data_IF_712312193028
#
_entry.id   IF_712312193028
#
_cell.length_a   1.000
_cell.length_b   1.000
_cell.length_c   1.000
_cell.angle_alpha   90.00
_cell.angle_beta   90.00
_cell.angle_gamma   90.00
#
_symmetry.space_group_name_H-M   'P 1'
#
loop_
_entity.id
_entity.type
_entity.pdbx_description
1 polymer ?
#
# COMPACT_ATOMS: atom_id res chain seq x y z
N UNK A 1 -15.29 19.68 -7.50
CA UNK A 1 -14.17 18.36 -7.35
C UNK A 1 -13.00 18.31 -8.33
N UNK A 2 -13.57 18.43 -9.77
CA UNK A 2 -12.32 18.34 -11.02
C UNK A 2 -11.12 19.22 -10.73
N UNK A 3 -11.93 20.46 -10.47
CA UNK A 3 -11.05 21.54 -10.67
C UNK A 3 -9.89 21.98 -9.41
N UNK A 4 -10.37 21.36 -8.29
CA UNK A 4 -9.54 21.08 -6.72
C UNK A 4 -8.33 19.98 -7.36
N UNK A 5 -8.57 18.54 -7.29
CA UNK A 5 -8.24 17.81 -7.67
C UNK A 5 -6.61 18.25 -9.23
N UNK A 6 -7.28 18.98 -10.10
CA UNK A 6 -6.50 19.41 -10.76
C UNK A 6 -5.23 20.40 -10.43
N UNK A 7 -5.67 21.06 -9.52
CA UNK A 7 -4.80 22.00 -8.47
C UNK A 7 -3.74 21.38 -7.57
N UNK A 8 -4.21 20.35 -7.10
CA UNK A 8 -3.51 19.67 -6.17
C UNK A 8 -2.88 18.80 -7.14
N UNK A 9 -2.71 17.97 -8.09
CA UNK A 9 -2.16 17.35 -9.24
C UNK A 9 -0.78 18.87 -9.15
N UNK A 10 -0.67 19.69 -9.62
CA UNK A 10 0.10 20.70 -9.77
C UNK A 10 1.09 20.86 -8.88
N UNK A 11 0.88 20.62 -7.49
CA UNK A 11 1.88 21.11 -5.83
C UNK A 11 1.85 19.31 -5.30
N UNK A 12 1.42 18.28 -5.57
CA UNK A 12 1.55 16.89 -5.13
C UNK A 12 2.22 15.94 -5.85
N UNK A 13 3.05 14.84 -5.61
CA UNK A 13 3.22 14.21 -6.00
C UNK A 13 2.45 12.65 -6.40
N UNK A 14 1.85 13.03 -5.30
CA UNK A 14 0.71 12.24 -4.59
C UNK A 14 -0.28 12.29 -4.23
N UNK A 15 -1.55 11.87 -4.27
CA UNK A 15 -2.76 12.61 -3.99
C UNK A 15 -3.84 11.23 -3.06
N UNK A 16 -3.71 10.97 -1.52
CA UNK A 16 -4.70 10.10 -1.32
C UNK A 16 -5.21 10.99 -0.48
N UNK A 17 -6.91 10.32 -1.35
CA UNK A 17 -8.29 10.09 -0.77
C UNK A 17 -9.02 9.56 -0.11
N UNK A 18 -9.14 9.63 0.87
CA UNK A 18 -10.36 8.93 2.07
C UNK A 18 -11.70 9.06 1.70
N UNK A 19 -12.61 8.28 1.67
CA UNK A 19 -13.87 8.46 1.32
C UNK A 19 -14.67 7.71 2.22
N UNK A 20 -15.89 8.24 2.45
CA UNK A 20 -16.96 7.00 3.03
C UNK A 20 -17.49 5.61 2.35
N UNK A 21 -17.68 4.56 3.24
CA UNK A 21 -18.42 3.49 2.78
C UNK A 21 -19.02 3.47 1.17
N UNK A 22 -18.31 3.00 0.11
CA UNK A 22 -19.09 2.99 -0.61
C UNK A 22 -20.57 2.08 -1.19
N UNK A 23 -20.35 1.41 -0.59
CA UNK A 23 -22.13 0.88 -0.28
C UNK A 23 -23.37 1.76 0.19
N UNK A 24 -23.01 2.66 0.84
CA UNK A 24 -23.61 3.66 1.46
C UNK A 24 -23.89 5.47 1.04
N UNK A 25 -23.06 5.81 0.52
CA UNK A 25 -22.78 6.82 0.01
C UNK A 25 -21.98 6.77 -1.35
N UNK A 26 -21.92 7.99 -1.66
CA UNK A 26 -21.65 8.28 -3.38
C UNK A 26 -20.34 8.91 -3.91
N UNK A 27 -20.23 9.85 -2.77
CA UNK A 27 -18.50 9.87 -3.04
C UNK A 27 -17.41 9.08 -3.51
N UNK A 28 -17.12 7.89 -2.74
CA UNK A 28 -16.43 6.97 -3.45
C UNK A 28 -16.19 6.71 -4.76
N UNK A 29 -17.85 6.79 -5.48
CA UNK A 29 -17.54 6.43 -6.71
C UNK A 29 -17.71 7.33 -7.48
N UNK A 30 -17.84 8.61 -7.19
CA UNK A 30 -17.42 10.19 -7.88
C UNK A 30 -15.88 10.27 -7.43
N UNK A 31 -15.39 9.91 -6.87
CA UNK A 31 -13.93 10.55 -6.73
C UNK A 31 -12.96 9.34 -7.50
N UNK A 32 -13.80 8.33 -7.83
CA UNK A 32 -13.17 7.13 -7.98
C UNK A 32 -12.82 7.11 -9.75
N UNK A 33 -13.82 7.91 -10.19
CA UNK A 33 -13.36 8.33 -11.75
C UNK A 33 -12.87 9.61 -12.21
N UNK A 34 -12.37 10.05 -11.12
CA UNK A 34 -11.32 11.33 -11.58
C UNK A 34 -9.60 11.14 -10.47
N UNK A 35 -10.11 9.74 -10.27
CA UNK A 35 -8.70 9.06 -9.48
C UNK A 35 -7.75 8.20 -10.56
N UNK A 36 -6.39 8.17 -10.74
CA UNK A 36 -5.85 7.29 -11.24
C UNK A 36 -5.71 6.13 -10.76
N UNK A 37 -6.74 5.50 -9.58
CA UNK A 37 -6.54 4.12 -9.12
C UNK A 37 -7.48 4.34 -7.73
N UNK A 38 -8.13 3.28 -7.40
CA UNK A 38 -8.76 3.05 -6.50
C UNK A 38 -8.36 1.63 -5.66
N UNK A 39 -8.33 1.59 -4.32
CA UNK A 39 -7.64 0.69 -3.40
C UNK A 39 -9.33 0.22 -2.69
N UNK A 40 -9.46 -0.98 -2.96
CA UNK A 40 -10.50 -1.57 -1.99
C UNK A 40 -10.51 -2.53 -0.95
N UNK A 41 -10.53 -1.53 0.27
CA UNK A 41 -10.32 -1.52 1.64
C UNK A 41 -11.62 -2.49 2.23
N UNK A 42 -11.31 -3.40 2.81
CA UNK A 42 -12.29 -4.58 3.37
C UNK A 42 -12.40 -5.05 4.62
N UNK A 43 -13.09 -4.82 5.64
CA UNK A 43 -12.89 -5.22 6.90
C UNK A 43 -12.92 -6.37 6.80
N UNK A 44 -12.45 -7.19 7.35
CA UNK A 44 -12.12 -8.68 8.07
C UNK A 44 -13.38 -9.08 8.95
N UNK A 45 -13.92 -10.38 8.83
CA UNK A 45 -15.07 -10.58 10.40
C UNK A 45 -16.28 -9.58 10.26
N UNK A 46 -15.99 -8.50 9.24
CA UNK A 46 -17.24 -7.58 9.27
C UNK A 46 -18.33 -7.41 8.10
N UNK A 47 -17.30 -7.48 7.02
CA UNK A 47 -17.93 -7.68 6.11
C UNK A 47 -17.74 -9.00 5.21
N UNK A 48 -18.92 -9.41 4.69
CA UNK A 48 -19.06 -10.45 3.66
C UNK A 48 -18.11 -10.52 1.87
N UNK A 49 -17.80 -11.73 1.51
CA UNK A 49 -17.49 -11.91 0.23
C UNK A 49 -18.42 -10.63 -0.67
N UNK A 50 -19.54 -11.01 -0.54
CA UNK A 50 -20.98 -10.63 -1.71
C UNK A 50 -20.58 -8.85 -1.25
N UNK A 51 -20.41 -8.17 -0.11
CA UNK A 51 -20.52 -6.58 0.07
C UNK A 51 -19.12 -6.34 -1.00
N UNK A 52 -17.40 -6.97 -0.83
CA UNK A 52 -16.66 -6.94 -1.51
C UNK A 52 -17.09 -6.72 -2.98
N UNK A 53 -17.79 -7.77 -3.42
CA UNK A 53 -18.07 -7.91 -5.07
C UNK A 53 -18.79 -6.81 -5.42
N UNK A 54 -20.38 -6.59 -4.86
CA UNK A 54 -20.52 -5.39 -4.54
C UNK A 54 -20.14 -4.15 -4.73
N UNK A 55 -19.55 -3.69 -4.20
CA UNK A 55 -18.61 -2.29 -3.66
C UNK A 55 -17.48 -2.72 -5.28
N UNK A 56 -17.29 -3.63 -5.85
CA UNK A 56 -16.17 -3.47 -6.88
C UNK A 56 -17.27 -3.20 -8.27
N UNK A 57 -18.36 -3.75 -7.98
CA UNK A 57 -19.56 -3.57 -9.52
C UNK A 57 -20.08 -2.10 -9.12
N UNK A 58 -20.26 -1.59 -8.31
CA UNK A 58 -20.18 -0.34 -8.10
C UNK A 58 -19.25 0.81 -8.69
N UNK A 59 -18.19 0.50 -8.25
CA UNK A 59 -16.74 1.55 -8.86
C UNK A 59 -16.75 1.29 -10.46
N UNK A 60 -16.84 0.20 -10.62
CA UNK A 60 -17.13 -0.52 -12.07
C UNK A 60 -17.53 0.24 -12.92
N UNK A 61 -19.07 0.56 -12.18
CA UNK A 61 -20.10 1.00 -13.11
C UNK A 61 -19.81 2.72 -13.38
N UNK A 62 -18.98 3.34 -12.26
CA UNK A 62 -18.46 4.58 -13.17
C UNK A 62 -16.97 4.98 -13.12
N UNK A 63 -16.43 3.31 -14.03
CA UNK A 63 -15.51 3.53 -14.68
C UNK A 63 -14.34 3.74 -13.34
N UNK A 64 -14.29 3.27 -12.24
CA UNK A 64 -13.13 3.47 -11.12
C UNK A 64 -12.30 2.51 -11.53
N UNK A 65 -11.32 2.55 -11.33
CA UNK A 65 -10.05 1.44 -11.94
C UNK A 65 -8.95 0.70 -10.53
N UNK A 66 -10.08 -0.03 -10.17
CA UNK A 66 -9.35 -0.63 -9.02
C UNK A 66 -8.17 -1.33 -9.20
N UNK A 67 -6.68 -0.99 -8.64
CA UNK A 67 -5.44 -0.97 -8.92
C UNK A 67 -5.14 -2.10 -7.59
N UNK A 68 -6.08 -2.49 -6.29
CA UNK A 68 -5.67 -3.58 -5.21
C UNK A 68 -6.83 -3.64 -4.58
N UNK A 69 -6.71 -4.27 -3.44
CA UNK A 69 -7.72 -4.61 -2.23
C UNK A 69 -6.95 -5.00 -1.04
N UNK A 70 -7.08 -4.47 0.09
CA UNK A 70 -6.91 -4.74 1.55
C UNK A 70 -7.81 -4.83 2.27
N UNK A 71 -7.03 -6.44 2.91
CA UNK A 71 -8.23 -6.77 3.97
C UNK A 71 -7.59 -6.48 5.48
N UNK A 72 -8.44 -5.69 5.92
CA UNK A 72 -8.22 -5.13 6.98
C UNK A 72 -8.52 -5.59 8.60
N UNK A 73 -8.11 -5.71 9.72
CA UNK A 73 -8.65 -6.46 10.77
C UNK A 73 -8.28 -7.67 10.41
N UNK A 74 -7.72 -8.30 10.05
CA UNK A 74 -7.71 -9.71 10.29
C UNK A 74 -7.49 -10.30 11.43
N UNK A 75 -8.33 -10.72 12.39
CA UNK A 75 -7.77 -11.81 13.28
C UNK A 75 -7.22 -13.02 13.32
N UNK A 76 -5.78 -12.59 13.37
CA UNK A 76 -5.05 -14.07 13.56
C UNK A 76 -5.59 -15.09 14.37
N UNK A 77 -5.88 -16.43 14.25
CA UNK A 77 -6.24 -17.03 15.68
C UNK A 77 -4.95 -17.20 16.20
N UNK A 78 -4.85 -16.83 17.65
CA UNK A 78 -3.57 -17.54 18.76
C UNK A 78 -3.71 -18.71 18.39
N UNK A 79 -3.11 -20.02 17.76
CA UNK A 79 -3.00 -20.74 17.61
C UNK A 79 -2.01 -20.76 18.17
N UNK A 80 -1.82 -21.72 19.67
CA UNK A 80 -1.08 -21.56 20.66
C UNK A 80 0.51 -21.10 20.51
N UNK A 81 1.09 -20.18 21.78
CA UNK A 81 1.93 -19.71 21.33
C UNK A 81 3.03 -19.97 20.58
N UNK A 82 3.41 -21.50 20.11
CA UNK A 82 4.91 -21.56 19.00
C UNK A 82 4.17 -20.88 17.72
N UNK A 83 2.99 -21.05 17.58
CA UNK A 83 3.03 -20.78 15.63
C UNK A 83 3.10 -19.01 15.59
N UNK A 84 2.66 -17.90 16.90
CA UNK A 84 2.97 -16.80 16.96
C UNK A 84 4.18 -16.14 16.60
N UNK A 85 5.15 -17.08 17.40
CA UNK A 85 6.66 -16.56 17.61
C UNK A 85 6.88 -16.50 16.02
N UNK A 86 6.52 -17.40 15.15
CA UNK A 86 7.38 -17.76 13.78
C UNK A 86 6.66 -16.50 13.36
N UNK A 87 5.74 -16.21 12.98
CA UNK A 87 5.39 -15.13 12.33
C UNK A 87 5.70 -14.12 12.98
N UNK A 88 5.68 -13.92 14.08
CA UNK A 88 6.21 -12.36 14.52
C UNK A 88 7.66 -12.34 14.34
N UNK A 89 8.68 -13.41 14.50
CA UNK A 89 9.96 -13.08 14.38
C UNK A 89 10.42 -13.34 12.58
N UNK A 90 9.70 -13.91 11.78
CA UNK A 90 9.54 -13.85 10.68
C UNK A 90 9.20 -12.19 10.35
N UNK A 91 8.66 -11.35 10.55
CA UNK A 91 8.16 -10.32 10.03
C UNK A 91 9.27 -9.12 10.95
N UNK A 92 9.87 -9.91 12.50
CA UNK A 92 11.17 -8.91 12.86
C UNK A 92 12.47 -9.16 12.16
N UNK A 93 12.64 -9.94 11.66
CA UNK A 93 14.02 -10.33 11.30
C UNK A 93 13.66 -9.81 9.32
N UNK A 94 12.86 -9.79 8.83
CA UNK A 94 12.61 -9.24 7.52
C UNK A 94 12.71 -7.86 7.85
N UNK A 95 12.27 -6.97 8.95
CA UNK A 95 12.24 -5.38 9.21
C UNK A 95 13.78 -5.00 9.39
N UNK A 96 14.28 -6.13 10.36
CA UNK A 96 16.02 -6.18 10.74
C UNK A 96 16.94 -6.45 9.68
N UNK A 97 16.58 -6.98 8.86
CA UNK A 97 17.72 -7.26 7.38
C UNK A 97 17.38 -6.00 6.75
N UNK A 98 16.03 -5.50 6.29
CA UNK A 98 16.04 -4.76 5.92
C UNK A 98 16.50 -2.81 6.61
N UNK A 99 15.87 -2.61 7.70
CA UNK A 99 16.97 -1.40 8.34
C UNK A 99 18.51 -1.44 8.32
N UNK A 100 19.17 -3.07 8.87
CA UNK A 100 20.29 -3.81 8.93
C UNK A 100 20.99 -2.57 7.53
N UNK A 101 20.48 -3.04 6.14
CA UNK A 101 20.61 -3.21 5.06
C UNK A 101 20.92 -1.63 4.97
N UNK A 102 20.17 -0.95 5.16
CA UNK A 102 19.48 0.69 4.90
C UNK A 102 20.73 1.33 6.01
N UNK A 103 20.89 1.23 7.00
CA UNK A 103 22.42 1.64 7.98
C UNK A 103 23.44 0.87 8.19
N UNK A 104 24.03 0.01 7.01
CA UNK A 104 24.97 -0.91 7.02
C UNK A 104 25.45 0.12 5.41
N UNK A 105 24.50 0.54 4.65
CA UNK A 105 24.97 1.41 3.29
C UNK A 105 25.19 2.84 3.92
N UNK A 106 26.68 2.90 3.70
CA UNK A 106 27.76 3.61 3.62
C UNK A 106 28.45 4.74 4.92
N UNK A 107 29.54 4.77 4.87
CA UNK A 107 30.07 5.78 5.73
C UNK A 107 31.66 5.91 5.59
N UNK A 108 32.23 5.71 4.54
CA UNK A 108 33.76 6.20 4.23
C UNK A 108 33.90 6.12 2.49
N UNK A 109 33.70 7.20 2.38
CA UNK A 109 34.40 8.13 1.23
C UNK A 109 36.17 8.38 2.05
N UNK A 110 36.59 7.72 1.43
CA UNK A 110 38.66 8.08 1.28
C UNK A 110 38.88 7.71 -0.17
N UNK A 111 38.86 8.69 -1.04
CA UNK A 111 39.87 8.68 -2.38
C UNK A 111 41.36 8.05 -2.10
N UNK A 112 41.31 6.96 -2.71
CA UNK A 112 42.96 7.19 -3.84
C UNK A 112 42.76 6.02 -4.88
N UNK A 113 43.16 6.71 -6.08
CA UNK A 113 44.06 5.54 -6.95
C UNK A 113 43.45 4.55 -7.54
N UNK A 114 42.76 5.25 -8.62
CA UNK A 114 42.23 4.16 -9.87
C UNK A 114 43.40 5.08 -11.21
N UNK A 115 44.52 4.31 -10.92
CA UNK A 115 45.75 4.46 -11.69
C UNK A 115 46.27 3.13 -11.24
N UNK A 116 46.49 2.59 -12.67
CA UNK A 116 47.44 1.23 -12.64
C UNK A 116 47.21 -0.31 -12.87
N UNK A 117 47.48 -0.75 -14.13
CA UNK A 117 47.64 -1.87 -14.61
C UNK A 117 46.24 -3.18 -14.59
N UNK A 118 46.05 -2.66 -16.04
CA UNK A 118 44.99 -3.85 -16.45
C UNK A 118 46.49 -4.38 -17.28
N UNK A 119 47.41 -5.12 -17.06
CA UNK A 119 48.09 -5.54 -17.63
C UNK A 119 48.26 -7.96 -17.35
N UNK A 120 47.43 -8.04 -18.61
CA UNK A 120 47.56 -9.68 -19.13
C UNK A 120 46.58 -9.08 -19.97
#
# INVERSE_FOLDING_TARGET
>A
MRKLMNEFRGQYDRIIVDTPPVLFVSDASILSSTSDGVILVVRANRHTRAHAIRARKQLQKVNGRIVGGILNHVRVPKFGHHYSDFYYHGYARYRSDYYSAYYSGDGSDTRADTKSSMKR
#
